data_IF_945989300443
#
_entry.id   IF_945989300443
#
_cell.length_a   1.000
_cell.length_b   1.000
_cell.length_c   1.000
_cell.angle_alpha   90.00
_cell.angle_beta   90.00
_cell.angle_gamma   90.00
#
_symmetry.space_group_name_H-M   'P 1'
#
loop_
_entity.id
_entity.type
_entity.pdbx_description
1 polymer ?
#
# COMPACT_ATOMS: atom_id res chain seq x y z
N UNK A 1 -21.26 36.43 13.77
CA UNK A 1 -19.87 36.27 12.94
C UNK A 1 -19.50 34.92 12.30
N UNK A 2 -18.95 34.49 11.43
CA UNK A 2 -18.36 33.27 11.03
C UNK A 2 -17.19 34.00 11.08
N UNK A 3 -16.58 32.96 11.70
CA UNK A 3 -14.76 32.83 11.59
C UNK A 3 -14.62 31.84 10.05
N UNK A 4 -13.30 32.73 9.74
CA UNK A 4 -13.19 32.32 8.69
C UNK A 4 -12.57 30.80 8.77
N UNK A 5 -13.21 30.23 7.15
CA UNK A 5 -12.66 28.82 7.23
C UNK A 5 -11.26 28.73 6.53
N UNK A 6 -10.51 27.57 7.34
CA UNK A 6 -9.45 27.64 6.65
C UNK A 6 -9.50 26.59 5.66
N UNK A 7 -8.77 26.53 4.66
CA UNK A 7 -8.66 25.15 3.65
C UNK A 7 -7.00 24.63 3.74
N UNK A 8 -7.11 23.84 3.54
CA UNK A 8 -5.42 22.92 4.33
C UNK A 8 -5.71 21.92 3.05
N UNK A 9 -4.64 22.05 2.15
CA UNK A 9 -4.70 21.38 1.16
C UNK A 9 -3.69 20.02 1.33
N UNK A 10 -4.49 18.78 1.74
CA UNK A 10 -3.94 17.12 1.69
C UNK A 10 -3.64 16.42 0.68
N UNK A 11 -2.29 15.83 0.35
CA UNK A 11 -2.04 14.71 -0.91
C UNK A 11 -2.94 13.57 0.16
N UNK A 12 -3.61 12.88 -0.76
CA UNK A 12 -4.31 11.50 -0.52
C UNK A 12 -3.71 10.66 -1.52
N UNK A 13 -3.36 9.68 -1.25
CA UNK A 13 -2.94 8.28 -1.98
C UNK A 13 -3.82 7.52 -2.36
N UNK A 14 -3.91 7.50 -3.75
CA UNK A 14 -5.38 6.69 -4.74
C UNK A 14 -4.45 5.18 -4.72
N UNK A 15 -5.09 4.31 -4.72
CA UNK A 15 -5.59 2.82 -5.19
C UNK A 15 -5.83 2.42 -6.08
N UNK A 16 -5.83 2.71 -7.67
CA UNK A 16 -6.74 2.50 -8.66
C UNK A 16 -7.65 0.32 -8.92
N UNK A 17 -6.17 -0.07 -8.32
CA UNK A 17 -6.84 -1.26 -8.01
C UNK A 17 -7.47 -2.12 -6.92
N UNK A 18 -7.81 -1.05 -6.14
CA UNK A 18 -8.52 -1.12 -4.60
C UNK A 18 -7.83 -2.12 -4.05
N UNK A 19 -8.78 -2.94 -3.67
CA UNK A 19 -8.20 -4.26 -2.93
C UNK A 19 -7.69 -5.57 -2.99
N UNK A 20 -7.97 -5.62 -4.92
CA UNK A 20 -7.10 -6.94 -5.41
C UNK A 20 -5.68 -6.84 -5.43
N UNK A 21 -4.99 -6.13 -5.31
CA UNK A 21 -3.56 -5.44 -4.60
C UNK A 21 -2.96 -5.14 -3.07
N UNK A 22 -3.88 -4.82 -2.24
CA UNK A 22 -3.56 -3.61 -1.37
C UNK A 22 -3.10 -4.97 -0.07
N UNK A 23 -2.80 -5.92 0.04
CA UNK A 23 -1.91 -6.78 0.36
C UNK A 23 -0.71 -6.61 -0.03
N UNK A 24 -0.18 -6.99 -1.04
CA UNK A 24 0.97 -6.00 -1.59
C UNK A 24 1.48 -5.07 -1.57
N UNK A 25 1.17 -4.05 -2.36
CA UNK A 25 1.19 -2.39 -1.76
C UNK A 25 1.14 -2.11 -0.45
N UNK A 26 0.03 -2.55 0.35
CA UNK A 26 0.15 -1.82 1.91
C UNK A 26 -0.57 -0.64 2.28
N UNK A 27 -0.57 -0.48 3.36
CA UNK A 27 -1.03 1.27 3.11
C UNK A 27 0.01 2.63 3.82
N UNK A 28 -0.39 3.42 3.84
CA UNK A 28 0.24 4.65 3.97
C UNK A 28 -0.08 5.35 5.18
N UNK A 29 -0.03 6.00 6.19
CA UNK A 29 -0.02 6.59 7.47
C UNK A 29 -0.79 8.20 6.90
N UNK A 30 -1.45 8.62 7.63
CA UNK A 30 -1.49 10.16 7.64
C UNK A 30 -0.45 11.40 7.26
N UNK A 31 0.55 10.81 8.02
CA UNK A 31 1.79 11.71 7.78
C UNK A 31 2.85 11.44 6.32
N UNK A 32 1.48 10.73 5.30
CA UNK A 32 2.27 9.79 4.03
C UNK A 32 3.82 8.93 4.21
N UNK A 33 3.73 8.63 5.42
CA UNK A 33 4.84 7.77 5.61
C UNK A 33 4.55 6.03 5.74
N UNK A 34 4.77 5.28 4.84
CA UNK A 34 4.04 3.26 4.46
C UNK A 34 4.57 2.81 6.08
N UNK A 35 3.73 2.33 6.10
CA UNK A 35 3.27 1.70 7.27
C UNK A 35 3.10 0.32 7.69
N UNK A 36 3.21 -0.20 5.58
CA UNK A 36 2.83 -2.06 5.67
C UNK A 36 3.27 -2.29 3.89
N UNK A 37 3.50 -3.18 3.66
CA UNK A 37 3.59 -3.44 2.60
C UNK A 37 4.71 -3.28 1.81
N UNK A 38 4.79 -3.04 0.57
CA UNK A 38 5.93 -2.05 -0.58
C UNK A 38 5.69 -0.60 -0.46
N UNK A 39 4.19 0.11 0.33
CA UNK A 39 4.61 1.29 0.71
C UNK A 39 5.71 1.70 1.77
N UNK A 40 5.75 0.75 2.95
CA UNK A 40 6.98 0.69 4.12
C UNK A 40 8.21 -0.01 3.62
N UNK A 41 8.29 -0.71 2.90
CA UNK A 41 9.59 -1.75 2.63
C UNK A 41 10.58 -0.72 1.74
N UNK A 42 9.76 0.23 0.78
CA UNK A 42 10.37 0.77 -0.02
C UNK A 42 10.15 2.64 0.01
N UNK A 43 9.91 2.58 1.37
CA UNK A 43 9.05 4.21 1.63
C UNK A 43 10.31 5.38 1.57
N UNK A 44 11.55 4.52 2.25
CA UNK A 44 13.02 5.74 1.66
C UNK A 44 12.55 5.92 0.18
N UNK A 45 12.34 5.05 -1.26
CA UNK A 45 12.32 5.53 -1.96
C UNK A 45 11.42 6.40 -2.89
N UNK A 46 10.34 6.02 -1.98
CA UNK A 46 8.83 6.70 -2.32
C UNK A 46 8.98 7.86 -2.00
N UNK A 47 9.20 8.11 -0.93
CA UNK A 47 8.72 9.56 -0.30
C UNK A 47 10.27 10.39 -0.94
N UNK A 48 9.00 11.94 -1.09
CA UNK A 48 10.23 13.00 -1.45
C UNK A 48 10.55 13.78 -0.44
N UNK A 49 11.37 14.51 -0.48
CA UNK A 49 12.19 15.72 0.55
C UNK A 49 11.22 16.90 0.06
N UNK A 50 10.68 17.30 1.38
CA UNK A 50 10.11 18.53 1.34
C UNK A 50 11.07 19.59 1.17
N UNK A 51 10.72 20.94 0.06
CA UNK A 51 11.45 22.22 -0.04
C UNK A 51 11.53 22.94 1.07
N UNK A 52 12.35 23.73 1.09
CA UNK A 52 12.35 24.99 2.37
C UNK A 52 12.44 26.11 1.79
N UNK A 53 11.37 27.52 1.96
CA UNK A 53 11.56 28.67 1.25
C UNK A 53 11.36 29.49 2.28
N UNK A 54 12.32 30.22 2.78
CA UNK A 54 12.03 31.49 3.94
C UNK A 54 12.48 32.50 3.08
N UNK A 55 10.81 33.34 3.48
CA UNK A 55 10.58 34.64 2.92
C UNK A 55 9.77 35.46 4.04
N UNK A 56 10.69 36.86 3.93
CA UNK A 56 9.93 38.08 4.74
C UNK A 56 8.36 38.45 3.90
N UNK A 57 7.59 38.43 4.90
CA UNK A 57 6.27 38.99 4.63
C UNK A 57 6.04 40.44 4.83
N UNK A 58 5.41 41.51 4.75
CA UNK A 58 4.78 42.18 4.84
C UNK A 58 3.50 42.82 5.82
N UNK A 59 3.82 43.61 6.31
CA UNK A 59 2.08 43.73 7.02
C UNK A 59 1.02 43.34 6.71
N UNK A 60 0.70 43.47 5.61
CA UNK A 60 -0.05 42.58 4.58
C UNK A 60 -0.64 41.41 4.25
N UNK A 61 0.40 40.76 4.70
CA UNK A 61 0.85 39.27 4.31
C UNK A 61 1.31 38.84 3.09
N UNK A 62 1.50 39.76 2.11
CA UNK A 62 2.35 39.96 0.77
C UNK A 62 4.37 39.42 1.00
N UNK A 63 4.44 39.04 -0.22
CA UNK A 63 6.07 38.33 -0.05
C UNK A 63 7.06 39.76 -0.26
N UNK A 64 7.60 40.02 0.78
CA UNK A 64 8.51 41.24 0.46
C UNK A 64 9.72 40.51 -0.36
N UNK A 65 10.58 39.66 -0.20
CA UNK A 65 11.61 39.12 -0.42
C UNK A 65 11.54 37.94 0.50
N UNK A 66 12.44 36.88 -0.75
CA UNK A 66 12.66 35.44 -0.29
C UNK A 66 14.32 35.67 -0.48
N UNK A 67 14.57 35.04 0.50
CA UNK A 67 16.21 34.69 0.47
C UNK A 67 16.78 33.58 -0.29
N UNK A 68 17.52 33.67 -1.61
CA UNK A 68 18.03 32.77 -2.08
C UNK A 68 19.19 31.76 -1.84
N UNK A 69 19.45 32.25 -0.46
CA UNK A 69 20.66 31.03 0.54
C UNK A 69 19.68 30.16 0.94
N UNK A 70 18.51 30.46 1.72
CA UNK A 70 17.39 29.25 2.36
C UNK A 70 16.45 28.89 1.42
N UNK A 71 16.64 29.14 0.39
CA UNK A 71 15.73 28.25 -1.01
C UNK A 71 16.35 27.02 -1.25
N UNK A 72 16.18 25.59 -0.66
CA UNK A 72 16.12 24.46 -0.47
C UNK A 72 14.73 23.71 -1.79
N UNK A 73 14.95 23.43 -2.53
CA UNK A 73 13.84 22.91 -3.45
C UNK A 73 13.50 21.61 -3.07
N UNK A 74 12.18 21.09 -3.21
CA UNK A 74 11.65 19.67 -2.96
C UNK A 74 12.24 19.04 -3.91
N UNK A 75 12.33 17.89 -3.33
CA UNK A 75 12.79 16.57 -4.46
C UNK A 75 11.82 15.64 -4.52
N UNK A 76 11.13 15.06 -5.48
CA UNK A 76 9.85 14.35 -5.41
C UNK A 76 10.71 13.13 -5.10
N UNK A 77 9.64 12.10 -4.99
CA UNK A 77 10.38 10.65 -4.56
C UNK A 77 10.54 9.60 -5.61
N UNK A 78 10.90 8.98 -6.08
CA UNK A 78 11.06 7.82 -7.14
C UNK A 78 9.66 6.85 -7.55
N UNK A 79 9.62 6.39 -8.93
CA UNK A 79 8.74 5.51 -9.30
C UNK A 79 8.88 3.95 -9.13
N UNK A 80 8.21 3.43 -8.31
CA UNK A 80 8.37 1.39 -8.25
C UNK A 80 7.73 1.22 -9.65
N UNK A 81 8.64 0.65 -10.26
CA UNK A 81 7.75 -0.58 -11.30
C UNK A 81 7.69 -1.89 -10.73
N UNK A 82 6.55 -2.51 -10.38
CA UNK A 82 6.47 -3.56 -10.19
C UNK A 82 6.80 -5.40 -11.11
N UNK A 83 6.47 -6.12 -11.01
CA UNK A 83 6.66 -7.71 -12.06
C UNK A 83 5.03 -8.00 -11.90
N UNK A 84 4.25 -7.41 -11.25
CA UNK A 84 2.97 -7.95 -11.21
C UNK A 84 2.41 -7.75 -12.34
N UNK A 85 1.65 -8.39 -13.03
CA UNK A 85 0.68 -8.34 -13.87
C UNK A 85 -0.55 -8.07 -13.48
N UNK A 86 -1.26 -7.41 -13.93
CA UNK A 86 -2.56 -6.75 -13.11
C UNK A 86 -3.70 -7.81 -13.62
N UNK A 87 -3.94 -8.51 -15.10
CA UNK A 87 -4.62 -9.23 -15.50
C UNK A 87 -4.39 -10.68 -14.22
N UNK A 88 -3.32 -11.30 -14.47
CA UNK A 88 -2.83 -12.28 -13.59
C UNK A 88 -3.31 -11.90 -12.22
N UNK A 89 -3.02 -10.98 -11.45
CA UNK A 89 -3.66 -10.55 -10.25
C UNK A 89 -4.95 -11.17 -10.33
N UNK A 90 -5.45 -10.23 -10.98
CA UNK A 90 -7.04 -10.43 -11.10
C UNK A 90 -7.73 -11.61 -10.90
N UNK A 91 -7.40 -12.67 -11.95
CA UNK A 91 -7.56 -13.86 -12.39
C UNK A 91 -7.46 -14.68 -11.13
N UNK A 92 -6.20 -14.69 -10.72
CA UNK A 92 -5.76 -15.03 -9.13
C UNK A 92 -6.40 -15.15 -8.30
N UNK A 93 -6.68 -13.47 -8.41
CA UNK A 93 -7.84 -12.76 -6.45
C UNK A 93 -9.01 -13.25 -6.85
N UNK A 94 -9.39 -13.35 -7.66
CA UNK A 94 -11.08 -13.95 -8.10
C UNK A 94 -11.34 -15.30 -7.96
N UNK A 95 -10.55 -16.22 -8.45
CA UNK A 95 -10.44 -17.63 -8.27
C UNK A 95 -10.02 -18.20 -6.66
N UNK A 96 -9.04 -17.50 -6.27
CA UNK A 96 -9.16 -17.67 -4.91
C UNK A 96 -10.50 -17.20 -4.36
N UNK A 97 -10.87 -16.37 -4.33
CA UNK A 97 -12.46 -15.68 -3.30
C UNK A 97 -12.80 -16.60 -3.68
N UNK A 98 -13.63 -17.19 -4.93
CA UNK A 98 -14.53 -18.48 -5.06
C UNK A 98 -13.94 -19.35 -4.42
N UNK A 99 -12.37 -20.00 -4.37
CA UNK A 99 -12.27 -20.99 -3.53
C UNK A 99 -12.33 -20.64 -2.25
N UNK A 100 -12.12 -19.97 -1.23
CA UNK A 100 -12.30 -19.75 -0.20
C UNK A 100 -13.48 -19.63 -0.09
N UNK A 101 -14.37 -19.26 -0.15
CA UNK A 101 -16.19 -19.26 -0.46
C UNK A 101 -16.42 -20.90 -0.34
N UNK A 102 -16.13 -21.31 -1.62
CA UNK A 102 -17.28 -22.22 -1.84
C UNK A 102 -16.00 -23.63 -0.35
N UNK A 103 -14.88 -23.43 -0.35
CA UNK A 103 -14.74 -24.65 1.11
C UNK A 103 -15.32 -23.85 2.24
N UNK A 104 -15.43 -23.09 2.61
CA UNK A 104 -15.79 -22.49 3.60
C UNK A 104 -14.07 -21.66 4.59
N UNK A 105 -13.52 -21.59 4.10
CA UNK A 105 -11.86 -21.10 4.61
C UNK A 105 -12.01 -19.69 4.81
N UNK A 106 -11.24 -19.71 6.25
CA UNK A 106 -10.91 -18.79 6.76
C UNK A 106 -10.17 -17.76 6.16
N UNK A 107 -9.39 -18.21 4.87
CA UNK A 107 -8.78 -17.49 4.36
C UNK A 107 -8.00 -18.06 3.08
N UNK A 108 -7.72 -17.50 2.49
CA UNK A 108 -6.47 -18.52 1.23
C UNK A 108 -5.22 -17.16 0.38
N UNK A 109 -4.32 -18.29 0.07
CA UNK A 109 -3.26 -17.44 -0.58
C UNK A 109 -2.45 -18.04 -1.85
N UNK A 110 -2.40 -17.22 -2.90
CA UNK A 110 -1.92 -17.76 -4.30
C UNK A 110 -0.69 -16.67 -4.48
N UNK A 111 0.54 -17.29 -4.65
CA UNK A 111 1.24 -16.83 -5.75
C UNK A 111 2.11 -17.33 -6.96
N UNK A 112 1.53 -16.57 -7.93
CA UNK A 112 2.23 -17.07 -9.48
C UNK A 112 3.51 -16.34 -9.56
N UNK A 113 4.47 -17.40 -10.29
CA UNK A 113 5.74 -16.61 -10.37
C UNK A 113 6.17 -17.04 -12.32
N UNK A 114 6.85 -16.47 -12.86
CA UNK A 114 7.40 -16.91 -13.97
C UNK A 114 8.59 -17.55 -13.84
N UNK A 115 8.52 -18.96 -14.33
CA UNK A 115 9.60 -20.24 -14.46
C UNK A 115 11.05 -19.71 -14.76
N UNK A 116 10.81 -19.03 -15.78
CA UNK A 116 11.89 -18.63 -16.52
C UNK A 116 12.89 -17.35 -15.76
N UNK A 117 12.32 -16.68 -15.43
CA UNK A 117 12.93 -15.06 -14.40
C UNK A 117 12.84 -15.26 -13.11
N UNK A 118 11.77 -16.08 -12.68
CA UNK A 118 11.18 -15.92 -11.04
C UNK A 118 10.65 -14.76 -11.03
N UNK A 119 10.38 -13.62 -11.68
CA UNK A 119 9.36 -12.45 -11.72
C UNK A 119 8.05 -13.44 -10.74
N UNK A 120 7.66 -12.42 -9.89
CA UNK A 120 6.23 -12.66 -9.56
C UNK A 120 5.31 -11.60 -9.91
N UNK A 121 4.63 -12.32 -10.21
CA UNK A 121 3.33 -12.17 -11.68
C UNK A 121 2.01 -11.74 -11.42
N UNK A 122 1.97 -12.09 -9.77
CA UNK A 122 0.96 -12.20 -9.15
C UNK A 122 0.98 -12.42 -7.81
N UNK A 123 0.34 -11.63 -6.79
CA UNK A 123 0.58 -12.57 -4.95
C UNK A 123 -0.43 -12.20 -4.26
N UNK A 124 -1.89 -12.40 -3.97
CA UNK A 124 -2.95 -12.42 -3.46
C UNK A 124 -3.09 -12.98 -2.36
N UNK A 125 -3.82 -12.29 -1.55
CA UNK A 125 -3.41 -12.90 0.24
C UNK A 125 -5.19 -12.49 0.42
N UNK A 126 -6.36 -13.54 0.62
CA UNK A 126 -7.60 -13.10 0.83
C UNK A 126 -8.08 -13.89 2.56
N UNK A 127 -8.45 -13.08 3.24
CA UNK A 127 -9.10 -13.34 4.57
C UNK A 127 -10.69 -13.49 4.46
N UNK A 128 -11.58 -14.06 4.89
CA UNK A 128 -12.81 -14.58 5.15
C UNK A 128 -13.03 -14.51 6.57
N UNK A 129 -13.31 -13.76 7.58
CA UNK A 129 -13.26 -13.55 8.41
C UNK A 129 -14.83 -14.31 9.29
N UNK A 130 -14.43 -15.19 10.28
CA UNK A 130 -15.69 -16.04 10.86
C UNK A 130 -15.82 -14.90 12.13
N UNK A 131 -17.16 -15.67 12.42
CA UNK A 131 -18.23 -14.41 13.26
C UNK A 131 -17.20 -14.15 14.83
N UNK A 132 -16.33 -15.16 15.29
CA UNK A 132 -15.43 -14.95 16.57
C UNK A 132 -14.01 -14.12 16.41
N UNK A 133 -14.36 -13.66 15.26
CA UNK A 133 -13.01 -12.98 15.19
C UNK A 133 -13.85 -11.45 15.50
N UNK A 134 -12.22 -10.73 16.47
CA UNK A 134 -11.99 -9.33 15.97
C UNK A 134 -12.81 -8.88 14.79
N UNK A 135 -13.53 -7.41 14.70
CA UNK A 135 -12.99 -6.95 13.44
C UNK A 135 -12.06 -6.08 13.79
N UNK A 136 -11.39 -5.28 13.24
CA UNK A 136 -10.70 -4.26 13.04
C UNK A 136 -11.68 -3.20 12.40
N UNK A 137 -11.49 -2.09 13.13
CA UNK A 137 -12.62 -1.21 12.52
C UNK A 137 -12.30 -0.36 11.39
N UNK A 138 -12.92 -0.57 10.56
CA UNK A 138 -12.52 -0.01 8.88
C UNK A 138 -12.80 1.64 9.28
N UNK A 139 -11.78 2.23 9.09
CA UNK A 139 -12.14 3.45 8.23
C UNK A 139 -12.53 4.28 7.49
N UNK A 140 -13.54 4.14 7.18
CA UNK A 140 -14.51 4.54 6.51
C UNK A 140 -13.93 5.66 5.42
N UNK A 141 -12.92 6.79 5.83
CA UNK A 141 -12.35 7.72 4.90
C UNK A 141 -11.00 6.53 3.95
N UNK A 142 -10.69 5.34 4.41
CA UNK A 142 -9.44 4.70 3.65
C UNK A 142 -9.78 3.90 2.40
N UNK A 143 -9.51 3.83 1.54
CA UNK A 143 -10.22 3.48 0.34
C UNK A 143 -9.72 1.69 0.34
N UNK A 144 -9.34 1.77 1.29
CA UNK A 144 -8.16 0.18 1.46
C UNK A 144 -8.63 -0.27 3.14
N UNK A 145 -9.48 -2.21 2.85
CA UNK A 145 -9.32 -2.65 4.07
C UNK A 145 -8.08 -2.50 5.22
N UNK A 146 -7.95 -1.99 6.54
CA UNK A 146 -7.11 -1.98 7.35
C UNK A 146 -6.26 -3.69 7.59
N UNK A 147 -7.04 -4.32 7.52
CA UNK A 147 -6.98 -5.88 7.36
C UNK A 147 -5.95 -6.84 6.48
N UNK A 148 -5.69 -5.91 5.15
CA UNK A 148 -4.88 -6.23 4.17
C UNK A 148 -3.51 -5.09 4.06
N UNK A 149 -3.31 -5.06 5.28
CA UNK A 149 -2.07 -4.06 5.59
C UNK A 149 -0.77 -5.18 5.55
N UNK A 150 -1.28 -6.26 5.64
CA UNK A 150 -0.20 -7.62 6.48
C UNK A 150 -0.54 -8.58 4.93
N UNK A 151 0.60 -8.97 4.55
CA UNK A 151 0.74 -10.01 3.81
C UNK A 151 1.34 -11.07 3.82
N UNK A 152 -0.08 -11.77 3.89
CA UNK A 152 0.74 -13.65 4.81
C UNK A 152 0.83 -14.44 3.78
N UNK A 153 0.85 -14.02 2.37
CA UNK A 153 1.79 -14.86 1.08
C UNK A 153 3.23 -14.74 2.17
N UNK A 154 3.95 -13.33 2.57
CA UNK A 154 5.13 -13.35 3.41
C UNK A 154 5.68 -13.24 4.44
N UNK A 155 4.37 -13.07 5.39
CA UNK A 155 4.86 -13.63 6.87
C UNK A 155 4.31 -14.79 7.29
N UNK A 156 2.87 -15.31 6.80
CA UNK A 156 2.59 -16.75 7.56
C UNK A 156 3.45 -17.46 7.26
N UNK A 157 4.25 -18.45 7.85
CA UNK A 157 4.82 -19.75 7.56
C UNK A 157 4.02 -20.52 7.49
N UNK A 158 3.92 -21.53 6.96
CA UNK A 158 2.80 -22.80 6.76
C UNK A 158 3.52 -24.61 7.18
N UNK A 159 2.98 -25.48 7.27
CA UNK A 159 4.03 -26.74 7.45
C UNK A 159 3.77 -26.99 5.76
N UNK A 160 4.63 -27.54 5.00
CA UNK A 160 4.08 -28.14 3.80
C UNK A 160 4.18 -29.19 3.25
N UNK A 161 4.31 -30.18 3.90
CA UNK A 161 3.49 -31.61 3.83
C UNK A 161 4.56 -32.00 2.55
N UNK A 162 3.70 -32.74 1.80
CA UNK A 162 3.14 -33.47 0.68
C UNK A 162 3.75 -32.72 -0.38
N UNK A 163 3.97 -30.88 -0.54
CA UNK A 163 3.73 -30.24 -1.76
C UNK A 163 5.93 -29.70 -1.26
N UNK A 164 6.17 -30.23 -0.42
CA UNK A 164 7.76 -30.30 -0.34
C UNK A 164 8.48 -31.79 -0.85
N UNK A 165 7.71 -32.22 -1.34
CA UNK A 165 8.25 -33.69 -2.29
C UNK A 165 9.29 -33.56 -3.14
N UNK A 166 9.04 -32.52 -4.14
CA UNK A 166 9.46 -32.15 -5.86
C UNK A 166 11.05 -31.59 -4.99
N UNK A 167 11.00 -31.07 -3.84
CA UNK A 167 12.58 -30.52 -3.22
C UNK A 167 13.07 -31.51 -2.62
N UNK A 168 13.17 -33.18 -2.66
CA UNK A 168 13.42 -34.05 -1.66
C UNK A 168 13.99 -35.19 -2.77
N UNK A 169 13.95 -34.83 -3.58
CA UNK A 169 14.25 -35.71 -4.97
C UNK A 169 15.99 -35.55 -5.28
#
# INVERSE_FOLDING_TARGET
>A
SYKSVGLEQRLVRSYPQGNSIASLIGLVGTEHIGLAGLEHALNHSLDGKSGTLVRLRGRNGATLWVDPEDYYPKTDGKDVQLTIDVVIQEIATNHLRKAVLRCNAGGGRVVVLDPKTGDILAMTDILNPRENWTQEVSDPMREIDPRLGRNRCLTDPYEPGSTFKPFVW
#
